data_IF_900975247770
#
_entry.id   IF_900975247770
#
_cell.length_a   1.000
_cell.length_b   1.000
_cell.length_c   1.000
_cell.angle_alpha   90.00
_cell.angle_beta   90.00
_cell.angle_gamma   90.00
#
_symmetry.space_group_name_H-M   'P 1'
#
loop_
_entity.id
_entity.type
_entity.pdbx_description
1 polymer ?
#
# COMPACT_ATOMS: atom_id res chain seq x y z
N UNK A 1 11.22 -5.50 5.67
CA UNK A 1 10.27 -5.95 4.43
C UNK A 1 10.99 -7.15 4.11
N UNK A 2 9.77 -7.66 3.80
CA UNK A 2 10.06 -8.77 2.52
C UNK A 2 10.31 -8.75 1.17
N UNK A 3 10.76 -9.80 0.36
CA UNK A 3 10.89 -9.60 -0.89
C UNK A 3 9.44 -8.83 -1.77
N UNK A 4 8.70 -9.82 -1.35
CA UNK A 4 6.94 -8.78 -2.25
C UNK A 4 6.42 -8.21 -1.63
N UNK A 5 6.73 -7.85 -0.14
CA UNK A 5 6.64 -6.54 -0.09
C UNK A 5 7.16 -5.41 -0.10
N UNK A 6 8.39 -5.71 -0.57
CA UNK A 6 9.39 -4.47 -1.53
C UNK A 6 8.88 -4.35 -2.69
N UNK A 7 8.94 -5.71 -3.54
CA UNK A 7 8.32 -5.58 -4.52
C UNK A 7 7.29 -4.98 -4.98
N UNK A 8 5.86 -4.63 -3.92
CA UNK A 8 4.78 -4.33 -4.16
C UNK A 8 4.86 -2.88 -3.96
N UNK A 9 5.79 -2.38 -3.04
CA UNK A 9 6.48 -0.89 -2.88
C UNK A 9 6.88 -0.36 -3.98
N UNK A 10 8.61 -1.15 -4.62
CA UNK A 10 8.52 -0.45 -5.99
C UNK A 10 7.74 -0.11 -7.06
N UNK A 11 6.95 -1.70 -7.04
CA UNK A 11 6.06 -0.87 -8.78
C UNK A 11 4.94 0.26 -7.93
N UNK A 12 4.85 0.40 -6.36
CA UNK A 12 4.05 1.59 -6.78
C UNK A 12 4.47 3.03 -7.18
N UNK A 13 5.98 3.35 -6.59
CA UNK A 13 6.88 4.17 -6.48
C UNK A 13 7.16 4.19 -8.48
N UNK A 14 7.17 3.32 -8.88
CA UNK A 14 7.13 3.43 -9.98
C UNK A 14 6.02 3.78 -10.75
N UNK A 15 4.74 4.02 -10.67
CA UNK A 15 3.51 4.27 -11.73
C UNK A 15 2.60 3.77 -11.60
N UNK A 16 2.80 2.54 -11.50
CA UNK A 16 1.84 1.07 -11.86
C UNK A 16 0.97 1.63 -12.81
N UNK A 17 1.08 1.21 -13.74
CA UNK A 17 0.39 0.79 -15.16
C UNK A 17 0.02 -0.52 -15.13
N UNK A 18 -0.95 -0.96 -15.41
CA UNK A 18 -0.45 -2.89 -16.10
C UNK A 18 -0.56 -2.30 -17.71
N UNK A 19 1.18 -2.46 -17.89
CA UNK A 19 1.53 -2.66 -19.39
C UNK A 19 1.70 -1.64 -19.86
N UNK A 20 1.00 0.06 -19.45
CA UNK A 20 0.50 1.15 -19.71
C UNK A 20 -0.84 1.38 -20.17
N UNK A 21 -1.76 0.04 -20.35
CA UNK A 21 -3.27 0.55 -20.17
C UNK A 21 -4.37 -0.01 -19.33
N UNK A 22 -5.05 1.01 -18.62
CA UNK A 22 -5.86 0.54 -17.68
C UNK A 22 -6.36 -0.43 -17.60
N UNK A 23 -6.61 -1.32 -16.97
CA UNK A 23 -7.30 -2.81 -17.14
C UNK A 23 -8.99 -2.18 -16.53
N UNK A 24 -9.94 -2.57 -17.16
CA UNK A 24 -11.46 -2.29 -16.74
C UNK A 24 -11.76 -2.52 -14.95
N UNK A 25 -12.19 -1.39 -14.59
CA UNK A 25 -12.44 -1.75 -13.31
C UNK A 25 -14.18 -2.96 -13.18
N UNK A 26 -13.40 -3.92 -12.56
CA UNK A 26 -14.15 -4.89 -13.04
C UNK A 26 -15.83 -5.07 -12.34
N UNK A 27 -16.15 -3.61 -11.09
CA UNK A 27 -16.96 -3.10 -10.99
C UNK A 27 -17.92 -2.24 -11.60
N UNK A 28 -17.00 -1.20 -12.50
CA UNK A 28 -18.48 -0.36 -13.36
C UNK A 28 -16.77 -0.33 -15.06
N UNK A 29 -17.52 -0.81 -15.77
CA UNK A 29 -16.99 -1.35 -16.77
C UNK A 29 -16.78 0.24 -18.08
N UNK A 30 -17.06 0.99 -17.12
CA UNK A 30 -16.99 2.36 -18.52
C UNK A 30 -15.84 3.64 -17.49
N UNK A 31 -15.52 2.87 -16.55
CA UNK A 31 -14.66 3.94 -15.66
C UNK A 31 -13.31 3.54 -15.70
N UNK A 32 -12.20 4.35 -16.62
CA UNK A 32 -10.71 3.72 -16.81
C UNK A 32 -9.95 3.95 -15.38
N UNK A 33 -9.72 2.67 -14.61
CA UNK A 33 -8.90 2.46 -13.46
C UNK A 33 -7.72 3.74 -13.25
N UNK A 34 -8.00 4.62 -12.35
CA UNK A 34 -7.12 5.67 -11.72
C UNK A 34 -6.96 5.50 -10.38
N UNK A 35 -5.71 5.72 -9.80
CA UNK A 35 -5.19 5.97 -8.39
C UNK A 35 -6.24 6.82 -7.51
N UNK A 36 -6.78 7.55 -7.81
CA UNK A 36 -7.96 8.32 -7.06
C UNK A 36 -8.95 7.15 -6.98
N UNK A 37 -9.41 6.62 -8.27
CA UNK A 37 -10.72 5.72 -7.97
C UNK A 37 -10.14 3.84 -7.31
N UNK A 38 -9.07 4.06 -7.11
CA UNK A 38 -8.63 3.11 -6.31
C UNK A 38 -8.66 3.60 -4.81
N UNK A 39 -8.04 4.83 -4.94
CA UNK A 39 -8.47 4.98 -2.99
C UNK A 39 -10.06 5.10 -2.46
N UNK A 40 -10.72 5.29 -3.34
CA UNK A 40 -12.16 5.69 -3.00
C UNK A 40 -12.69 4.38 -2.91
N UNK A 41 -12.65 3.30 -3.64
CA UNK A 41 -13.26 1.76 -3.67
C UNK A 41 -12.69 0.75 -2.69
N UNK A 42 -11.02 1.36 -2.11
CA UNK A 42 -10.50 0.37 -0.78
C UNK A 42 -10.73 1.36 0.26
N UNK A 43 -11.15 2.27 0.25
CA UNK A 43 -11.30 3.46 1.31
C UNK A 43 -10.08 3.71 2.21
N UNK A 44 -8.96 3.85 1.47
CA UNK A 44 -7.47 3.66 1.92
C UNK A 44 -7.41 4.96 2.59
N UNK A 45 -7.98 6.05 2.37
CA UNK A 45 -7.64 7.27 3.88
C UNK A 45 -8.19 7.15 5.17
N UNK A 46 -9.40 5.85 5.12
CA UNK A 46 -10.01 5.85 6.42
C UNK A 46 -9.53 4.81 6.98
N UNK A 47 -9.10 3.70 5.93
CA UNK A 47 -7.59 2.64 6.46
C UNK A 47 -6.83 2.99 6.89
N UNK A 48 -5.88 4.05 6.46
CA UNK A 48 -4.72 4.51 6.89
C UNK A 48 -4.68 5.57 8.10
N UNK A 49 -5.91 5.98 8.26
CA UNK A 49 -6.78 7.50 9.33
C UNK A 49 -5.67 8.49 8.73
N UNK A 50 -6.02 8.79 7.53
CA UNK A 50 -5.31 9.91 6.89
C UNK A 50 -6.81 10.59 6.39
N UNK A 51 -6.65 12.43 6.81
CA UNK A 51 -7.50 13.09 5.38
C UNK A 51 -7.64 13.11 4.15
N UNK A 52 -9.37 13.30 3.70
CA UNK A 52 -8.96 12.97 2.36
C UNK A 52 -7.85 13.85 1.47
N UNK A 53 -7.87 14.88 2.38
CA UNK A 53 -6.77 16.29 1.58
C UNK A 53 -6.05 16.25 1.43
N UNK A 54 -5.13 14.92 1.71
CA UNK A 54 -3.75 14.01 1.24
C UNK A 54 -4.29 13.14 -0.02
N UNK A 55 -3.23 14.14 -1.49
CA UNK A 55 -3.88 13.37 -2.40
C UNK A 55 -3.28 11.77 -2.74
N UNK A 56 -2.00 11.24 -2.55
CA UNK A 56 -1.80 10.25 -2.65
C UNK A 56 -1.33 9.65 -0.92
N UNK A 57 -2.25 9.24 -0.02
CA UNK A 57 -1.88 8.56 1.19
C UNK A 57 -1.23 7.68 1.13
N UNK A 58 -0.82 6.89 0.02
CA UNK A 58 -0.18 5.60 -0.04
C UNK A 58 1.18 6.36 -0.12
N UNK A 59 1.52 7.41 -1.19
CA UNK A 59 2.70 7.58 -1.39
C UNK A 59 3.21 8.63 -0.18
N UNK A 60 2.49 9.11 0.25
CA UNK A 60 2.33 10.08 1.86
C UNK A 60 3.22 9.35 2.51
N UNK A 61 2.80 7.99 2.77
CA UNK A 61 3.10 7.12 4.19
C UNK A 61 4.26 6.53 3.62
N UNK A 62 4.62 5.79 2.54
CA UNK A 62 6.28 5.45 1.96
C UNK A 62 7.32 6.46 1.70
N UNK A 63 6.75 7.64 1.75
CA UNK A 63 7.80 8.71 1.82
C UNK A 63 8.23 9.54 3.43
N UNK A 64 7.28 9.08 4.62
CA UNK A 64 7.65 8.71 5.95
C UNK A 64 8.27 7.49 6.45
N UNK A 65 8.53 6.81 5.97
CA UNK A 65 9.11 5.47 6.26
C UNK A 65 10.49 5.64 6.83
N UNK A 66 10.72 5.24 7.86
CA UNK A 66 12.23 5.73 8.79
C UNK A 66 13.11 5.28 7.84
N UNK A 67 14.47 6.05 7.50
CA UNK A 67 15.66 6.06 6.66
C UNK A 67 16.84 4.99 7.69
N UNK A 68 16.54 5.31 9.07
CA UNK A 68 17.02 5.36 10.14
C UNK A 68 16.30 4.75 11.16
N UNK A 69 16.85 3.81 12.34
CA UNK A 69 15.98 3.43 13.23
C UNK A 69 15.16 4.69 14.04
N UNK A 70 14.05 4.89 14.13
CA UNK A 70 13.67 5.89 14.56
C UNK A 70 13.64 5.48 16.13
N UNK A 71 13.31 6.68 16.92
CA UNK A 71 12.61 6.78 18.45
C UNK A 71 11.57 5.80 18.86
N UNK A 72 11.65 5.44 19.69
CA UNK A 72 10.64 4.26 20.25
C UNK A 72 9.26 5.22 19.93
N UNK A 73 9.09 6.49 20.41
CA UNK A 73 7.54 6.83 20.64
C UNK A 73 7.37 7.26 18.79
N UNK A 74 8.40 7.48 18.11
CA UNK A 74 7.67 7.47 16.40
C UNK A 74 7.80 5.87 15.66
N UNK A 75 8.27 4.92 16.44
CA UNK A 75 7.75 3.39 15.99
C UNK A 75 6.41 3.39 15.72
N UNK A 76 5.69 3.45 17.22
CA UNK A 76 4.20 3.18 17.62
C UNK A 76 3.05 3.49 16.62
N UNK A 77 3.28 4.20 15.61
CA UNK A 77 2.47 4.41 14.50
C UNK A 77 2.40 3.73 13.46
N UNK A 78 3.93 3.25 13.38
CA UNK A 78 3.86 2.44 12.04
C UNK A 78 3.66 0.72 12.28
N UNK A 79 3.65 0.49 14.13
CA UNK A 79 3.24 -0.83 14.23
C UNK A 79 1.73 -1.07 13.66
N UNK A 80 0.60 -0.26 13.63
CA UNK A 80 -0.64 0.23 13.29
C UNK A 80 -0.86 0.43 11.69
N UNK A 81 0.63 1.55 11.40
CA UNK A 81 -0.27 2.13 9.77
C UNK A 81 0.70 0.91 8.77
N UNK A 82 1.94 0.13 8.97
CA UNK A 82 2.67 -0.55 8.31
C UNK A 82 1.69 -1.95 7.73
N UNK A 83 1.12 -3.17 8.62
CA UNK A 83 0.71 -3.59 8.03
C UNK A 83 -0.55 -3.50 7.44
N UNK A 84 -1.75 -2.23 7.61
CA UNK A 84 -2.17 -2.03 6.77
C UNK A 84 -2.21 -1.78 5.75
N UNK A 85 -0.83 -0.79 5.53
CA UNK A 85 -0.23 -0.60 4.29
C UNK A 85 -0.08 -1.59 3.58
N UNK A 86 0.96 -2.30 4.11
CA UNK A 86 1.13 -3.68 2.75
C UNK A 86 -0.13 -4.71 3.06
N UNK A 87 -1.27 -4.76 3.33
CA UNK A 87 -2.50 -5.44 2.98
C UNK A 87 -3.36 -4.31 1.69
N UNK A 88 -3.08 -3.21 1.96
CA UNK A 88 -3.98 -2.19 0.83
C UNK A 88 -2.91 -2.24 -0.49
N UNK A 89 -1.28 -2.57 -0.52
CA UNK A 89 -0.56 -2.80 -1.56
C UNK A 89 -0.68 -4.19 -1.91
N UNK A 90 -1.43 -5.56 -1.24
CA UNK A 90 -1.44 -6.67 -1.28
C UNK A 90 -2.81 -6.74 -2.20
N UNK A 91 -4.09 -6.04 -1.61
CA UNK A 91 -4.70 -5.83 -2.43
C UNK A 91 -4.81 -5.31 -4.04
N UNK A 92 -3.92 -4.11 -3.93
CA UNK A 92 -4.10 -3.43 -5.52
C UNK A 92 -3.28 -4.11 -6.31
N UNK A 93 -2.39 -4.79 -5.68
CA UNK A 93 -1.33 -5.95 -6.57
C UNK A 93 -2.94 -7.51 -7.23
N UNK A 94 -3.35 -7.83 -6.24
CA UNK A 94 -4.68 -8.43 -6.80
C UNK A 94 -5.12 -7.70 -7.83
N UNK A 95 -5.90 -6.79 -7.49
CA UNK A 95 -6.98 -6.10 -8.88
C UNK A 95 -6.09 -5.73 -10.07
N UNK A 96 -4.68 -5.24 -9.92
CA UNK A 96 -3.70 -5.62 -11.31
C UNK A 96 -3.68 -6.65 -12.19
N UNK A 97 -3.37 -7.96 -11.29
CA UNK A 97 -2.16 -8.76 -11.82
C UNK A 97 -3.43 -9.91 -12.29
N UNK A 98 -4.69 -10.12 -11.75
CA UNK A 98 -5.73 -11.23 -11.69
C UNK A 98 -4.96 -12.65 -10.87
N UNK A 99 -3.98 -12.30 -10.83
CA UNK A 99 -3.06 -13.55 -10.13
C UNK A 99 -3.36 -13.30 -8.78
N UNK A 100 -3.79 -14.26 -7.87
CA UNK A 100 -4.08 -14.06 -6.41
C UNK A 100 -2.87 -14.67 -5.93
N UNK A 101 -1.61 -13.92 -5.24
CA UNK A 101 -0.34 -14.42 -4.55
C UNK A 101 -1.45 -14.95 -2.96
N UNK A 102 -0.87 -15.72 -2.61
CA UNK A 102 -1.43 -16.42 -1.23
C UNK A 102 -1.27 -14.55 -0.57
N UNK A 103 -2.71 -14.98 0.55
CA UNK A 103 -2.46 -13.58 1.51
C UNK A 103 -1.20 -13.20 2.33
N UNK A 104 -0.17 -12.23 2.72
CA UNK A 104 0.46 -12.45 3.76
C UNK A 104 0.27 -13.07 4.80
N UNK A 105 1.56 -13.44 5.11
CA UNK A 105 0.85 -14.22 6.71
C UNK A 105 1.94 -13.36 7.57
N UNK A 106 1.11 -12.84 8.16
CA UNK A 106 1.95 -11.71 9.02
C UNK A 106 1.82 -10.04 8.39
N UNK A 107 1.25 -9.42 7.59
CA UNK A 107 1.72 -8.47 6.69
C UNK A 107 2.48 -7.61 7.48
N UNK A 108 3.96 -7.07 6.93
CA UNK A 108 4.61 -6.34 7.42
C UNK A 108 5.70 -6.30 8.51
N UNK A 109 5.53 -7.99 9.26
CA UNK A 109 6.11 -8.37 10.44
C UNK A 109 7.73 -8.02 10.13
N UNK A 110 8.46 -8.00 9.28
CA UNK A 110 9.65 -7.94 8.77
C UNK A 110 10.43 -6.61 9.19
N UNK A 111 9.03 -5.27 8.81
CA UNK A 111 9.81 -4.45 9.41
C UNK A 111 9.65 -3.88 10.72
N UNK A 112 8.25 -4.07 11.15
CA UNK A 112 8.21 -4.43 12.15
C UNK A 112 8.79 -4.57 13.73
N UNK A 113 9.47 -5.80 13.28
CA UNK A 113 10.44 -6.67 14.04
C UNK A 113 11.80 -5.75 13.97
N UNK A 114 12.08 -5.00 12.67
CA UNK A 114 13.38 -4.16 12.67
C UNK A 114 13.36 -2.88 13.59
N UNK A 115 11.83 -2.55 13.90
CA UNK A 115 11.79 -1.55 14.32
C UNK A 115 11.39 -1.25 16.01
N UNK A 116 11.33 -2.37 16.60
CA UNK A 116 10.53 -2.75 17.83
C UNK A 116 12.40 -3.13 18.40
N UNK A 117 13.34 -3.78 17.86
CA UNK A 117 14.63 -4.15 18.19
C UNK A 117 15.53 -2.58 18.13
#
# INVERSE_FOLDING_TARGET
>A
MTCSERSRVLRWRLGWLPGGKPKEYIFHPYHNWSRRSAFDCLHIHHRLYLPRSIEDPISFLLNLLPLHKPRPTASHSWFTLWPILCTILHELDYYFHDECPPPPVDPGAKLLNWLSK
#
